data_IF_979730433462
#
_entry.id   IF_979730433462
#
_cell.length_a   1.000
_cell.length_b   1.000
_cell.length_c   1.000
_cell.angle_alpha   90.00
_cell.angle_beta   90.00
_cell.angle_gamma   90.00
#
_symmetry.space_group_name_H-M   'P 1'
#
loop_
_entity.id
_entity.type
_entity.pdbx_description
1 polymer ?
#
# COMPACT_ATOMS: atom_id res chain seq x y z
N UNK A 1 -36.08 5.89 -8.67
CA UNK A 1 -36.73 7.88 -9.10
C UNK A 1 -36.12 8.97 -8.14
N UNK A 2 -36.24 8.95 -6.42
CA UNK A 2 -35.83 10.03 -5.75
C UNK A 2 -34.42 10.29 -5.29
N UNK A 3 -33.55 9.18 -5.68
CA UNK A 3 -32.28 8.95 -5.58
C UNK A 3 -31.32 9.40 -7.24
N UNK A 4 -31.69 9.03 -8.34
CA UNK A 4 -31.63 9.65 -9.56
C UNK A 4 -30.79 10.86 -9.58
N UNK A 5 -32.09 11.84 -9.43
CA UNK A 5 -31.94 13.32 -9.34
C UNK A 5 -31.38 13.99 -8.55
N UNK A 6 -31.27 13.51 -7.23
CA UNK A 6 -30.00 14.14 -6.50
C UNK A 6 -28.91 13.36 -6.71
N UNK A 7 -28.44 12.37 -7.08
CA UNK A 7 -26.89 11.88 -7.76
C UNK A 7 -26.72 12.90 -8.69
N UNK A 8 -27.67 13.35 -9.47
CA UNK A 8 -27.23 13.87 -10.89
C UNK A 8 -26.86 14.99 -10.48
N UNK A 9 -27.27 15.72 -9.52
CA UNK A 9 -26.92 17.32 -8.79
C UNK A 9 -25.66 17.02 -8.08
N UNK A 10 -25.22 16.07 -7.99
CA UNK A 10 -23.63 16.00 -7.13
C UNK A 10 -22.56 15.38 -7.86
N UNK A 11 -22.88 14.88 -9.34
CA UNK A 11 -22.26 14.09 -9.66
C UNK A 11 -20.66 14.61 -10.11
N UNK A 12 -21.14 15.62 -10.44
CA UNK A 12 -19.67 16.74 -11.00
C UNK A 12 -18.56 16.77 -10.14
N UNK A 13 -19.51 17.13 -8.50
CA UNK A 13 -18.54 17.37 -6.68
C UNK A 13 -17.85 15.78 -6.95
N UNK A 14 -18.45 14.74 -6.93
CA UNK A 14 -18.10 13.32 -7.04
C UNK A 14 -16.82 13.23 -7.83
N UNK A 15 -16.81 13.42 -9.26
CA UNK A 15 -16.30 13.29 -9.95
C UNK A 15 -14.87 14.24 -9.98
N UNK A 16 -15.27 15.33 -9.10
CA UNK A 16 -13.74 16.09 -8.91
C UNK A 16 -12.81 15.67 -8.20
N UNK A 17 -13.24 15.14 -7.02
CA UNK A 17 -13.15 13.79 -5.69
C UNK A 17 -12.22 12.96 -6.44
N UNK A 18 -13.20 12.05 -6.90
CA UNK A 18 -12.52 10.74 -7.70
C UNK A 18 -11.42 11.60 -8.62
N UNK A 19 -11.55 12.45 -9.23
CA UNK A 19 -10.52 13.30 -10.59
C UNK A 19 -8.59 12.84 -9.74
N UNK A 20 -8.55 13.05 -8.56
CA UNK A 20 -6.98 13.03 -7.29
C UNK A 20 -6.80 12.05 -7.26
N UNK A 21 -7.75 10.90 -7.64
CA UNK A 21 -7.14 9.83 -7.63
C UNK A 21 -7.35 8.98 -9.00
N UNK A 22 -6.92 9.81 -10.23
CA UNK A 22 -7.11 9.10 -11.25
C UNK A 22 -5.81 8.05 -12.13
N UNK A 23 -5.12 8.41 -11.21
CA UNK A 23 -3.41 8.08 -11.25
C UNK A 23 -3.26 6.61 -10.24
N UNK A 24 -3.88 6.49 -10.19
CA UNK A 24 -4.26 4.44 -9.44
C UNK A 24 -4.19 3.32 -9.81
N UNK A 25 -3.98 2.38 -9.78
CA UNK A 25 -3.99 1.01 -10.47
C UNK A 25 -5.16 0.76 -10.67
N UNK A 26 -6.15 1.91 -10.37
CA UNK A 26 -7.75 1.39 -10.25
C UNK A 26 -8.23 1.92 -11.45
N UNK A 27 -9.60 1.22 -11.79
CA UNK A 27 -10.23 1.73 -12.67
C UNK A 27 -11.29 3.13 -12.09
N UNK A 28 -11.28 4.36 -12.97
CA UNK A 28 -11.92 5.44 -12.66
C UNK A 28 -13.32 5.41 -12.43
N UNK A 29 -14.11 4.42 -13.01
CA UNK A 29 -15.34 4.26 -13.12
C UNK A 29 -15.68 3.57 -11.39
N UNK A 30 -14.63 2.85 -10.96
CA UNK A 30 -14.93 1.91 -9.79
C UNK A 30 -14.87 3.27 -8.63
N UNK A 31 -14.01 3.78 -8.68
CA UNK A 31 -13.50 4.60 -7.88
C UNK A 31 -14.61 6.13 -7.56
N UNK A 32 -15.20 6.18 -9.06
CA UNK A 32 -16.44 6.98 -9.44
C UNK A 32 -17.84 6.62 -8.27
N UNK A 33 -17.75 5.09 -8.38
CA UNK A 33 -18.88 4.52 -7.71
C UNK A 33 -18.56 4.00 -6.47
N UNK A 34 -17.57 4.26 -5.65
CA UNK A 34 -17.67 4.62 -4.37
C UNK A 34 -17.34 5.92 -3.93
N UNK A 35 -16.88 6.96 -4.77
CA UNK A 35 -17.26 7.75 -4.06
C UNK A 35 -18.91 8.52 -4.47
N UNK A 36 -19.74 7.65 -5.19
CA UNK A 36 -21.25 8.22 -5.11
C UNK A 36 -21.72 7.29 -4.19
N UNK A 37 -20.88 5.96 -3.56
CA UNK A 37 -21.64 5.55 -1.87
C UNK A 37 -21.69 6.44 -0.91
N UNK A 38 -20.07 6.94 -1.05
CA UNK A 38 -19.85 7.97 0.28
C UNK A 38 -20.68 9.55 -0.11
N UNK A 39 -21.16 9.81 -0.69
CA UNK A 39 -22.34 10.88 -1.09
C UNK A 39 -23.44 10.30 -0.76
N UNK A 40 -23.93 9.17 -1.12
CA UNK A 40 -25.37 8.55 -0.53
C UNK A 40 -25.07 8.51 1.14
N UNK A 41 -23.89 8.04 2.08
CA UNK A 41 -23.68 8.22 3.13
C UNK A 41 -23.79 9.64 3.76
N UNK A 42 -23.30 10.12 2.88
CA UNK A 42 -23.48 11.50 3.70
C UNK A 42 -24.96 12.74 3.51
N UNK A 43 -25.73 12.05 2.60
CA UNK A 43 -26.96 12.24 2.03
C UNK A 43 -27.92 11.76 3.55
N UNK A 44 -27.41 10.37 3.92
CA UNK A 44 -28.29 9.59 4.75
C UNK A 44 -28.27 10.71 6.50
N UNK A 45 -26.44 10.96 6.69
CA UNK A 45 -26.51 11.73 8.01
C UNK A 45 -26.09 13.08 8.00
N UNK A 46 -26.64 13.82 7.36
CA UNK A 46 -26.60 15.30 7.07
C UNK A 46 -28.21 15.52 7.41
N UNK A 47 -27.62 17.04 8.12
CA UNK A 47 -28.89 18.25 9.12
C UNK A 47 -28.96 18.65 8.80
N UNK A 48 -29.80 19.82 8.14
CA UNK A 48 -30.10 20.76 7.36
C UNK A 48 -29.88 21.66 8.28
N UNK A 49 -30.68 22.00 9.63
CA UNK A 49 -30.32 22.63 10.35
C UNK A 49 -29.06 23.14 11.04
N UNK A 50 -28.26 22.58 10.57
CA UNK A 50 -26.51 23.11 11.02
C UNK A 50 -26.21 23.99 10.66
N UNK A 51 -27.03 24.82 9.11
CA UNK A 51 -26.74 25.63 8.42
C UNK A 51 -25.52 25.65 7.60
N UNK A 52 -25.19 24.44 7.19
CA UNK A 52 -23.97 24.00 6.40
C UNK A 52 -24.64 24.11 5.01
N UNK A 53 -23.71 24.31 3.85
CA UNK A 53 -24.01 23.78 2.57
C UNK A 53 -23.51 22.12 2.37
N UNK A 54 -24.59 21.17 2.14
CA UNK A 54 -24.46 20.35 1.70
C UNK A 54 -23.15 19.52 1.19
N UNK A 55 -22.78 20.56 -0.10
CA UNK A 55 -21.13 20.12 -0.82
C UNK A 55 -20.32 19.80 0.54
N UNK A 56 -19.84 21.02 1.24
CA UNK A 56 -19.33 21.34 2.21
C UNK A 56 -19.23 19.76 3.10
N UNK A 57 -20.42 19.99 3.67
CA UNK A 57 -20.42 18.13 4.52
C UNK A 57 -20.40 17.11 3.99
N UNK A 58 -20.72 17.22 2.58
CA UNK A 58 -20.05 16.05 1.57
C UNK A 58 -18.73 15.21 0.97
N UNK A 59 -18.49 15.95 1.03
CA UNK A 59 -16.45 16.41 0.62
C UNK A 59 -16.06 15.35 1.61
N UNK A 60 -15.77 15.45 2.97
CA UNK A 60 -15.19 14.63 3.82
C UNK A 60 -15.84 13.27 3.15
N UNK A 61 -16.46 12.86 3.47
CA UNK A 61 -17.50 11.52 3.73
C UNK A 61 -17.09 10.82 2.15
N UNK A 62 -17.23 11.74 0.79
CA UNK A 62 -16.62 11.09 -0.45
C UNK A 62 -15.11 10.67 -0.72
N UNK A 63 -14.09 11.99 -0.46
CA UNK A 63 -12.89 11.76 -0.18
C UNK A 63 -12.55 10.51 1.12
N UNK A 64 -13.41 10.13 2.06
CA UNK A 64 -12.98 9.32 3.13
C UNK A 64 -12.78 8.28 2.42
N UNK A 65 -14.22 7.60 1.81
CA UNK A 65 -14.68 6.54 1.30
C UNK A 65 -13.59 6.20 -0.15
N UNK A 66 -13.67 6.74 -1.13
CA UNK A 66 -12.61 6.56 -2.16
C UNK A 66 -11.05 6.31 -1.39
N UNK A 67 -10.35 7.17 -0.58
CA UNK A 67 -9.44 6.95 0.09
C UNK A 67 -9.37 5.79 0.43
N UNK A 68 -10.21 5.14 1.16
CA UNK A 68 -10.59 3.50 1.95
C UNK A 68 -10.63 2.68 1.02
N UNK A 69 -11.38 2.22 -0.04
CA UNK A 69 -11.46 1.97 -1.21
C UNK A 69 -10.17 1.59 -1.88
N UNK A 70 -9.40 3.06 -2.43
CA UNK A 70 -7.86 2.70 -2.75
C UNK A 70 -7.45 2.17 -2.10
N UNK A 71 -6.91 2.62 -0.68
CA UNK A 71 -5.82 1.97 0.18
C UNK A 71 -6.27 0.32 0.17
N UNK A 72 -7.72 -0.29 0.09
CA UNK A 72 -7.54 -1.27 0.51
C UNK A 72 -7.46 -2.34 -1.00
N UNK A 73 -7.46 -1.90 -2.12
CA UNK A 73 -7.53 -2.62 -3.63
C UNK A 73 -6.51 -2.35 -3.66
N UNK A 74 -5.44 -1.68 -3.41
CA UNK A 74 -3.88 -1.50 -3.57
C UNK A 74 -3.21 -2.60 -2.72
N UNK A 75 -3.74 -3.02 -1.41
CA UNK A 75 -3.49 -3.86 -0.70
C UNK A 75 -3.38 -5.38 -1.31
N UNK A 76 -5.11 -5.27 -1.76
CA UNK A 76 -5.07 -6.87 -2.60
C UNK A 76 -4.36 -7.30 -3.85
N UNK A 77 -4.48 -6.11 -4.65
CA UNK A 77 -3.51 -5.95 -5.64
C UNK A 77 -2.20 -6.63 -5.07
N UNK A 78 -1.34 -6.15 -4.33
CA UNK A 78 -0.44 -6.17 -4.25
C UNK A 78 0.10 -7.68 -3.57
N UNK A 79 -0.95 -8.33 -2.69
CA UNK A 79 -1.35 -9.39 -2.46
C UNK A 79 -1.46 -10.56 -3.26
N UNK A 80 -2.50 -10.63 -4.66
CA UNK A 80 -2.41 -11.40 -5.27
C UNK A 80 -1.58 -11.31 -6.47
N UNK A 81 -0.77 -10.51 -6.76
CA UNK A 81 0.83 -10.33 -7.71
C UNK A 81 1.90 -11.07 -6.18
N UNK A 82 1.83 -10.98 -5.58
CA UNK A 82 2.90 -11.36 -4.08
C UNK A 82 2.20 -13.74 -4.22
N UNK A 83 1.15 -13.85 -4.21
CA UNK A 83 0.96 -14.92 -4.37
C UNK A 83 0.81 -15.98 -5.67
N UNK A 84 0.78 -15.42 -6.83
CA UNK A 84 1.34 -15.42 -7.98
C UNK A 84 2.83 -15.53 -8.24
N UNK A 85 3.64 -14.79 -7.56
CA UNK A 85 5.21 -14.92 -7.68
C UNK A 85 5.81 -15.99 -6.84
N UNK A 86 5.08 -16.32 -5.71
CA UNK A 86 5.25 -17.23 -5.11
C UNK A 86 5.47 -18.38 -5.63
N UNK A 87 3.88 -19.03 -6.04
CA UNK A 87 3.46 -19.96 -6.64
C UNK A 87 4.27 -20.29 -7.98
N UNK A 88 5.21 -18.98 -8.94
CA UNK A 88 6.14 -19.02 -10.09
C UNK A 88 7.45 -19.53 -9.37
N UNK A 89 7.77 -19.39 -8.07
CA UNK A 89 9.44 -19.35 -7.80
C UNK A 89 9.22 -20.68 -6.86
N UNK A 90 8.18 -21.87 -6.61
CA UNK A 90 8.42 -22.88 -6.32
C UNK A 90 8.32 -24.22 -6.71
N UNK A 91 9.45 -23.42 -8.46
CA UNK A 91 9.89 -24.78 -9.05
C UNK A 91 11.72 -24.71 -9.25
N UNK A 92 12.08 -24.00 -8.94
CA UNK A 92 14.16 -24.09 -8.56
C UNK A 92 14.43 -23.95 -7.16
N UNK A 93 14.81 -25.27 -7.19
CA UNK A 93 15.70 -25.51 -5.39
C UNK A 93 17.27 -24.67 -5.93
N UNK A 94 17.64 -23.86 -5.36
CA UNK A 94 19.19 -23.46 -5.76
C UNK A 94 19.80 -24.67 -5.14
N UNK A 95 21.27 -24.86 -5.40
CA UNK A 95 21.92 -25.85 -5.07
C UNK A 95 23.08 -25.43 -3.52
N UNK A 96 23.61 -25.80 -3.30
CA UNK A 96 23.79 -25.46 -0.99
C UNK A 96 24.63 -24.08 -1.06
N UNK A 97 24.03 -23.63 0.20
CA UNK A 97 24.54 -22.04 0.56
C UNK A 97 26.03 -22.18 1.18
N UNK A 98 26.52 -21.04 -0.01
CA UNK A 98 27.78 -20.79 0.81
C UNK A 98 27.18 -19.43 2.08
N UNK A 99 27.88 -20.07 3.43
CA UNK A 99 27.32 -19.55 4.18
C UNK A 99 28.19 -17.99 4.38
N UNK A 100 27.25 -16.66 4.65
CA UNK A 100 27.74 -15.85 4.53
C UNK A 100 28.35 -15.79 5.74
N UNK A 101 29.44 -15.08 5.70
CA UNK A 101 30.26 -14.81 7.13
C UNK A 101 29.64 -13.50 7.53
N UNK A 102 28.86 -13.12 8.81
CA UNK A 102 28.07 -11.63 8.55
C UNK A 102 29.00 -11.46 10.48
N UNK A 103 29.42 -10.43 9.93
CA UNK A 103 30.00 -9.67 11.53
C UNK A 103 29.42 -9.30 12.43
N UNK A 104 29.86 -9.30 13.69
CA UNK A 104 29.16 -9.51 14.99
C UNK A 104 28.62 -7.98 14.86
N UNK A 105 28.49 -6.94 14.81
CA UNK A 105 28.47 -5.75 15.04
C UNK A 105 27.19 -5.32 14.18
N UNK A 106 26.37 -6.60 13.47
CA UNK A 106 24.92 -6.27 13.27
C UNK A 106 24.12 -6.38 13.83
N UNK A 107 22.60 -6.15 13.88
CA UNK A 107 21.83 -6.34 14.73
C UNK A 107 21.14 -7.86 14.09
N UNK A 108 20.28 -8.49 15.71
CA UNK A 108 19.54 -9.53 14.61
C UNK A 108 18.40 -9.60 13.61
N UNK A 109 17.97 -8.27 13.56
CA UNK A 109 17.55 -8.00 12.42
C UNK A 109 17.76 -7.61 10.85
N UNK A 110 19.19 -6.95 11.58
CA UNK A 110 20.11 -6.45 10.15
C UNK A 110 20.78 -8.02 9.87
N UNK A 111 20.50 -8.60 10.31
CA UNK A 111 21.74 -10.11 9.65
C UNK A 111 20.49 -11.10 9.26
N UNK A 112 19.11 -11.05 9.94
CA UNK A 112 17.94 -11.85 9.31
C UNK A 112 17.86 -10.89 7.75
N UNK A 113 17.41 -9.79 7.72
CA UNK A 113 17.29 -9.30 6.57
C UNK A 113 18.45 -9.32 5.57
N UNK A 114 19.58 -9.75 5.89
CA UNK A 114 21.15 -9.97 5.15
C UNK A 114 20.52 -11.25 4.87
N UNK A 115 20.39 -12.10 5.61
CA UNK A 115 20.22 -13.70 5.28
C UNK A 115 19.04 -13.67 4.11
N UNK A 116 18.08 -13.29 4.35
CA UNK A 116 16.76 -13.37 3.50
C UNK A 116 17.39 -12.73 2.29
N UNK A 117 17.97 -11.77 2.26
CA UNK A 117 18.37 -11.04 1.02
C UNK A 117 19.64 -12.00 0.03
N UNK A 118 20.42 -12.28 0.46
CA UNK A 118 21.37 -12.72 0.21
C UNK A 118 21.39 -14.31 -0.09
N UNK A 119 21.34 -15.17 0.76
CA UNK A 119 21.11 -16.62 1.03
C UNK A 119 19.79 -17.06 0.45
N UNK A 120 18.92 -16.53 0.49
CA UNK A 120 17.18 -16.82 -0.18
C UNK A 120 16.87 -16.16 -0.94
N UNK A 121 17.72 -15.39 -2.02
CA UNK A 121 17.27 -14.45 -2.97
C UNK A 121 16.01 -13.85 -2.91
N UNK A 122 16.09 -13.31 -1.51
CA UNK A 122 13.92 -12.69 -1.53
C UNK A 122 14.12 -11.39 -2.05
N UNK A 123 12.50 -11.10 -2.61
CA UNK A 123 12.72 -9.59 -2.78
C UNK A 123 12.35 -8.68 -1.57
N UNK A 124 12.68 -7.35 -1.19
CA UNK A 124 12.26 -7.20 0.00
C UNK A 124 10.87 -7.02 0.58
N UNK A 125 10.06 -6.93 -0.31
CA UNK A 125 8.73 -6.85 0.14
C UNK A 125 8.38 -8.38 0.75
N UNK A 126 8.73 -9.15 0.24
CA UNK A 126 8.86 -10.55 0.87
C UNK A 126 9.39 -10.90 2.35
N UNK A 127 10.68 -10.39 2.37
CA UNK A 127 11.50 -10.00 3.32
C UNK A 127 10.63 -9.27 4.43
N UNK A 128 10.09 -7.89 4.11
CA UNK A 128 8.78 -7.28 5.02
C UNK A 128 7.52 -8.02 5.67
N UNK A 129 7.32 -8.86 4.35
CA UNK A 129 6.14 -9.89 5.34
C UNK A 129 6.42 -10.93 6.17
N UNK A 130 7.61 -11.03 5.80
CA UNK A 130 8.44 -12.15 7.16
C UNK A 130 8.45 -11.97 8.22
N UNK A 131 9.14 -10.58 7.95
CA UNK A 131 9.58 -9.73 9.18
C UNK A 131 8.56 -9.08 9.94
N UNK A 132 7.34 -8.77 9.61
CA UNK A 132 6.13 -7.96 9.35
C UNK A 132 6.83 -6.34 9.60
N UNK A 133 7.73 -6.08 8.78
CA UNK A 133 8.22 -5.25 9.09
C UNK A 133 7.69 -4.07 7.01
N UNK A 134 7.73 -2.84 7.18
CA UNK A 134 7.35 -2.58 5.67
C UNK A 134 8.14 -2.95 4.74
N UNK A 135 8.22 -2.78 3.48
CA UNK A 135 9.46 -2.96 2.57
C UNK A 135 10.82 -1.68 2.77
N UNK A 136 9.69 -0.64 3.11
CA UNK A 136 11.03 0.55 2.73
C UNK A 136 11.76 0.31 4.28
N UNK A 137 11.35 -0.35 4.83
CA UNK A 137 12.24 -0.63 6.37
C UNK A 137 12.54 -1.43 6.23
N UNK A 138 12.43 -2.44 5.79
CA UNK A 138 13.31 -3.54 5.13
C UNK A 138 14.43 -2.65 4.30
N UNK A 139 14.25 -2.10 3.46
CA UNK A 139 15.55 -1.58 2.37
C UNK A 139 16.03 -0.27 3.13
N UNK A 140 15.82 0.18 3.95
CA UNK A 140 16.60 1.14 4.97
C UNK A 140 17.78 0.67 6.38
N UNK A 141 16.61 -0.94 6.56
CA UNK A 141 17.95 -2.36 7.79
C UNK A 141 18.83 -2.37 6.82
N UNK A 142 18.94 -2.77 5.09
CA UNK A 142 19.36 -3.08 4.59
C UNK A 142 21.03 -2.55 4.64
N UNK A 143 20.11 -0.90 3.45
CA UNK A 143 20.93 -0.36 3.71
C UNK A 143 22.05 0.25 4.63
N UNK A 144 21.52 0.00 5.87
CA UNK A 144 21.99 0.60 7.20
C UNK A 144 23.51 -0.59 7.50
N UNK A 145 22.71 -1.90 7.66
CA UNK A 145 23.76 -3.05 6.97
C UNK A 145 24.64 -3.06 6.56
N UNK A 146 24.32 -3.00 5.09
CA UNK A 146 25.58 -2.51 3.79
C UNK A 146 26.21 -0.98 4.41
N UNK A 147 26.37 -0.28 4.78
CA UNK A 147 26.98 0.84 5.28
C UNK A 147 27.98 0.59 6.16
N UNK A 148 27.52 0.03 7.46
CA UNK A 148 28.13 -1.05 8.33
C UNK A 148 29.24 -1.99 8.36
N UNK A 149 28.87 -2.67 6.89
CA UNK A 149 29.78 -3.72 6.05
C UNK A 149 31.00 -2.69 5.61
N UNK A 150 30.56 -2.24 4.56
CA UNK A 150 31.77 -0.91 4.13
C UNK A 150 32.56 -0.31 5.07
N UNK A 151 31.80 0.53 5.82
CA UNK A 151 32.55 0.95 7.14
C UNK A 151 34.47 -0.04 7.20
N UNK A 152 33.79 -1.08 7.36
CA UNK A 152 34.83 -2.07 8.01
C UNK A 152 35.67 -2.69 7.28
N UNK A 153 35.64 -2.70 5.71
CA UNK A 153 36.24 -3.24 4.76
C UNK A 153 37.63 -2.22 4.05
N UNK A 154 37.30 -0.95 4.65
CA UNK A 154 38.05 0.24 4.32
C UNK A 154 39.35 0.57 5.29
N UNK A 155 39.16 0.23 6.33
CA UNK A 155 39.78 0.37 7.84
C UNK A 155 40.91 -0.91 7.59
N UNK A 156 41.39 -1.31 6.48
CA UNK A 156 42.98 -2.38 6.43
C UNK A 156 43.48 -1.90 5.48
#
# INVERSE_FOLDING_TARGET
MKNDAFINQYIALVKSVAGKYRNSAIPFEDIMQEGLLGLLEAKKKFNPERKIQFTTYAYPWINKRIREFVSKESKKNFLELSDSIINNTLEEQPPETTKLKLPDNLDKIEKSVLKCFFEKRLPLDKIGLLLGLRRERVRQIKQKALRKMKINTKLI
#
